data_IF_002131627551
#
_entry.id   IF_002131627551
#
_cell.length_a   1.000
_cell.length_b   1.000
_cell.length_c   1.000
_cell.angle_alpha   90.00
_cell.angle_beta   90.00
_cell.angle_gamma   90.00
#
_symmetry.space_group_name_H-M   'P 1'
#
loop_
_entity.id
_entity.type
_entity.pdbx_description
1 polymer ?
#
# COMPACT_ATOMS: atom_id res chain seq x y z
N UNK A 1 -26.94 10.72 -9.12
CA UNK A 1 -26.14 9.94 -9.22
C UNK A 1 -24.58 9.68 -8.19
N UNK A 2 -25.06 8.62 -7.25
CA UNK A 2 -23.36 8.44 -6.43
C UNK A 2 -23.06 7.11 -6.68
N UNK A 3 -21.45 7.59 -6.46
CA UNK A 3 -20.70 6.39 -5.73
C UNK A 3 -19.44 6.23 -4.92
N UNK A 4 -19.54 5.57 -4.53
CA UNK A 4 -19.17 4.83 -2.88
C UNK A 4 -17.95 4.05 -3.25
N UNK A 5 -16.45 4.18 -3.10
CA UNK A 5 -15.27 3.53 -2.79
C UNK A 5 -14.33 3.16 -1.64
N UNK A 6 -13.54 2.31 -1.29
CA UNK A 6 -12.66 1.89 -0.88
C UNK A 6 -11.55 1.68 -0.79
N UNK A 7 -10.46 1.92 -0.58
CA UNK A 7 -9.40 1.27 -0.61
C UNK A 7 -8.66 1.21 0.47
N UNK A 8 -7.53 -0.22 0.72
CA UNK A 8 -6.98 0.19 1.83
C UNK A 8 -5.62 0.31 2.04
N UNK A 9 -5.03 0.63 3.32
CA UNK A 9 -3.94 0.48 3.27
C UNK A 9 -2.62 0.02 2.94
N UNK A 10 -1.28 -0.18 3.28
CA UNK A 10 -0.57 -1.22 2.52
C UNK A 10 0.45 -2.13 3.55
N UNK A 11 1.32 -3.06 2.92
CA UNK A 11 2.66 -3.54 4.00
C UNK A 11 3.03 -3.68 2.87
N UNK A 12 4.27 -3.72 2.25
CA UNK A 12 4.94 -4.30 1.87
C UNK A 12 6.24 -5.65 2.88
N UNK A 13 5.92 -6.71 1.80
CA UNK A 13 6.51 -7.72 2.64
C UNK A 13 7.74 -7.52 1.95
N UNK A 14 7.68 -7.94 0.37
CA UNK A 14 8.83 -8.59 0.09
C UNK A 14 9.66 -7.52 -0.86
N UNK A 15 10.10 -7.11 -1.53
CA UNK A 15 10.88 -6.41 -2.70
C UNK A 15 11.34 -4.66 -2.04
N UNK A 16 11.36 -4.71 -1.21
CA UNK A 16 12.41 -3.40 -0.38
C UNK A 16 13.31 -3.12 -1.26
N UNK A 17 13.50 -1.99 -1.84
CA UNK A 17 13.94 -1.30 -2.87
C UNK A 17 14.66 -1.94 -3.93
N UNK A 18 14.75 -2.83 -3.95
CA UNK A 18 14.34 -3.68 -5.59
C UNK A 18 13.37 -3.09 -6.45
N UNK A 19 12.19 -3.35 -6.08
CA UNK A 19 10.85 -2.20 -6.37
C UNK A 19 11.21 -1.09 -7.13
N UNK A 20 12.28 -0.27 -6.70
CA UNK A 20 12.60 0.70 -7.44
C UNK A 20 13.22 0.46 -8.70
N UNK A 21 13.31 -0.62 -9.11
CA UNK A 21 13.97 -0.77 -10.55
C UNK A 21 13.06 -1.80 -11.08
N UNK A 22 12.72 -1.96 -12.82
CA UNK A 22 12.38 -2.80 -13.44
C UNK A 22 13.97 -4.30 -13.69
N UNK A 23 13.15 -5.11 -13.83
CA UNK A 23 11.84 -5.94 -13.76
C UNK A 23 10.84 -6.56 -12.27
N UNK A 24 12.25 -5.70 -11.38
CA UNK A 24 12.02 -6.53 -10.32
C UNK A 24 10.53 -6.39 -8.99
N UNK A 25 10.46 -7.70 -8.83
CA UNK A 25 9.09 -7.82 -7.92
C UNK A 25 8.95 -7.43 -6.86
N UNK A 26 8.03 -7.01 -6.17
CA UNK A 26 7.80 -6.39 -4.69
C UNK A 26 6.35 -7.64 -4.18
N UNK A 27 6.18 -8.04 -3.20
CA UNK A 27 5.00 -8.38 -2.41
C UNK A 27 4.40 -7.79 -1.35
N UNK A 28 3.46 -7.18 -1.71
CA UNK A 28 2.42 -6.29 -1.25
C UNK A 28 1.30 -6.43 -0.77
N UNK A 29 0.50 -6.53 0.18
CA UNK A 29 -0.55 -6.84 0.97
C UNK A 29 -1.56 -5.85 1.62
N UNK A 30 -2.89 -5.27 1.38
CA UNK A 30 -3.80 -4.34 1.79
C UNK A 30 -3.41 -4.99 3.57
N UNK A 31 -3.91 -3.65 3.99
CA UNK A 31 -4.80 -3.88 5.36
C UNK A 31 -6.59 -3.69 5.23
N UNK A 32 -7.06 -4.19 6.35
CA UNK A 32 -8.53 -3.70 6.75
C UNK A 32 -8.79 -2.43 6.97
N UNK A 33 -7.53 -1.50 7.44
CA UNK A 33 -7.50 -0.12 7.74
C UNK A 33 -7.86 0.17 6.02
N UNK A 34 -8.88 1.32 5.87
CA UNK A 34 -9.35 1.63 4.81
C UNK A 34 -9.30 3.43 4.60
N UNK A 35 -9.64 3.96 3.35
CA UNK A 35 -10.00 5.44 3.16
C UNK A 35 -11.07 4.69 2.26
N UNK A 36 -12.24 6.12 2.73
CA UNK A 36 -13.34 5.60 1.68
C UNK A 36 -13.65 6.74 1.48
N UNK A 37 -14.18 7.17 0.29
CA UNK A 37 -14.62 8.32 -0.43
C UNK A 37 -16.00 7.59 -1.50
N UNK A 38 -16.61 8.72 -1.02
CA UNK A 38 -18.32 9.38 -1.56
C UNK A 38 -18.20 10.35 -2.53
N UNK A 39 -18.35 10.03 -3.93
CA UNK A 39 -18.83 11.03 -5.02
C UNK A 39 -20.30 10.64 -5.16
N UNK A 40 -20.87 12.29 -4.59
CA UNK A 40 -22.46 12.41 -5.46
C UNK A 40 -22.60 13.65 -6.17
N UNK A 41 -23.42 13.24 -6.82
CA UNK A 41 -23.64 14.40 -8.37
C UNK A 41 -24.57 15.54 -7.50
N UNK A 42 -23.66 16.76 -7.42
CA UNK A 42 -24.44 17.62 -7.48
C UNK A 42 -24.50 18.89 -8.04
N UNK A 43 -24.99 20.11 -7.99
CA UNK A 43 -24.68 21.34 -8.76
C UNK A 43 -23.54 21.68 -8.51
N UNK A 44 -22.76 22.05 -7.67
CA UNK A 44 -21.34 22.57 -7.74
C UNK A 44 -20.13 21.54 -7.54
N UNK A 45 -19.01 21.65 -7.44
CA UNK A 45 -18.06 20.71 -7.15
C UNK A 45 -18.29 20.89 -5.29
N UNK A 46 -17.96 19.84 -4.76
CA UNK A 46 -17.64 20.20 -2.97
C UNK A 46 -16.62 19.51 -2.51
N UNK A 47 -16.29 19.69 -1.65
CA UNK A 47 -14.80 18.50 -0.69
C UNK A 47 -15.30 18.79 0.84
N UNK A 48 -15.74 17.42 0.78
CA UNK A 48 -15.96 16.75 2.32
C UNK A 48 -14.91 16.36 3.03
N UNK A 49 -13.97 16.76 4.08
CA UNK A 49 -13.21 16.37 5.02
C UNK A 49 -13.58 16.28 6.52
N UNK A 50 -14.41 15.51 7.17
CA UNK A 50 -15.06 15.80 8.20
C UNK A 50 -13.79 15.82 9.26
N UNK A 51 -12.98 14.45 8.90
CA UNK A 51 -11.89 14.51 10.33
C UNK A 51 -11.33 15.61 10.05
N UNK A 52 -11.15 16.43 9.54
CA UNK A 52 -9.94 18.04 9.27
C UNK A 52 -11.32 19.04 9.17
N UNK A 53 -12.13 18.73 9.64
CA UNK A 53 -13.75 20.12 9.57
C UNK A 53 -13.65 20.75 8.06
N UNK A 54 -13.28 20.10 6.93
CA UNK A 54 -13.31 20.98 5.61
C UNK A 54 -14.52 20.92 4.88
N UNK A 55 -15.23 21.71 4.81
CA UNK A 55 -16.35 21.53 3.78
C UNK A 55 -16.23 23.09 3.02
N UNK A 56 -16.00 22.69 1.45
CA UNK A 56 -15.30 23.67 0.53
C UNK A 56 -15.76 23.67 -1.19
N UNK A 57 -16.69 24.42 -1.47
CA UNK A 57 -17.18 24.49 -2.64
C UNK A 57 -15.99 25.26 -3.72
N UNK A 58 -16.07 24.21 -4.61
CA UNK A 58 -15.40 24.71 -5.69
C UNK A 58 -16.59 24.29 -7.78
N UNK A 59 -15.63 25.11 -8.40
CA UNK A 59 -15.74 25.09 -9.69
C UNK A 59 -14.42 24.80 -11.00
N UNK A 60 -15.38 23.54 -11.33
CA UNK A 60 -14.02 23.02 -12.71
C UNK A 60 -14.28 24.23 -14.10
N UNK A 61 -13.49 24.97 -14.25
CA UNK A 61 -13.97 25.63 -15.51
C UNK A 61 -13.56 25.02 -16.67
N UNK A 62 -13.22 23.69 -16.62
CA UNK A 62 -12.22 22.91 -17.58
C UNK A 62 -10.82 22.41 -18.12
N UNK A 63 -9.98 23.32 -17.01
CA UNK A 63 -9.27 23.38 -17.01
C UNK A 63 -8.26 23.09 -15.49
N UNK A 64 -8.85 23.34 -14.36
CA UNK A 64 -8.80 22.73 -13.18
C UNK A 64 -9.90 23.27 -12.49
N UNK A 65 -9.50 22.59 -11.08
CA UNK A 65 -10.54 23.20 -10.01
C UNK A 65 -10.27 24.59 -9.41
N UNK A 66 -11.43 25.67 -8.86
CA UNK A 66 -11.13 26.68 -8.34
C UNK A 66 -11.40 26.84 -7.44
N UNK A 67 -11.83 26.75 -5.88
CA UNK A 67 -12.17 27.35 -4.60
C UNK A 67 -12.98 28.37 -4.69
N UNK A 68 -14.44 28.23 -4.63
CA UNK A 68 -15.13 29.96 -3.84
C UNK A 68 -14.61 30.66 -3.34
N UNK A 69 -13.42 30.16 -2.11
CA UNK A 69 -12.64 30.96 -1.50
C UNK A 69 -11.19 30.33 -1.00
N UNK A 70 -10.44 30.88 -0.91
CA UNK A 70 -8.73 30.60 -0.39
C UNK A 70 -9.44 29.67 0.68
N UNK A 71 -8.53 28.65 0.63
CA UNK A 71 -8.21 27.79 1.56
C UNK A 71 -7.54 28.19 2.70
N UNK A 72 -7.85 28.11 3.86
CA UNK A 72 -7.03 28.40 5.10
C UNK A 72 -5.90 27.21 5.17
N UNK A 73 -4.99 27.51 6.00
CA UNK A 73 -3.76 27.10 6.27
C UNK A 73 -4.28 25.81 6.75
N UNK A 74 -5.17 25.31 7.80
CA UNK A 74 -5.95 24.00 8.54
C UNK A 74 -6.68 23.05 7.56
N UNK A 75 -7.01 23.67 6.21
CA UNK A 75 -7.63 23.31 5.02
C UNK A 75 -6.81 23.23 4.25
N UNK A 76 -5.53 23.58 4.01
CA UNK A 76 -4.54 22.57 3.34
C UNK A 76 -4.46 21.68 2.51
N UNK A 77 -5.56 20.69 3.86
CA UNK A 77 -5.31 18.93 3.01
C UNK A 77 -6.21 18.68 1.89
N UNK A 78 -7.32 20.02 1.77
CA UNK A 78 -8.20 20.02 0.92
C UNK A 78 -7.04 19.42 -1.02
N UNK A 79 -6.02 20.46 -1.10
CA UNK A 79 -5.45 20.64 -1.93
C UNK A 79 -4.94 19.31 -2.51
N UNK A 80 -4.50 18.21 -1.71
CA UNK A 80 -3.88 16.98 -1.99
C UNK A 80 -5.35 16.04 -2.88
N UNK A 81 -6.87 16.27 -2.31
CA UNK A 81 -7.99 15.52 -2.96
C UNK A 81 -8.41 16.42 -4.06
N UNK A 82 -8.55 17.67 -4.09
CA UNK A 82 -8.63 18.36 -5.24
C UNK A 82 -8.07 18.16 -6.83
N UNK A 83 -6.60 17.87 -6.44
CA UNK A 83 -5.39 17.22 -7.46
C UNK A 83 -6.07 16.23 -7.83
N UNK A 84 -6.50 15.58 -7.28
CA UNK A 84 -7.11 14.21 -7.53
C UNK A 84 -8.14 14.19 -8.46
N UNK A 85 -9.22 15.19 -7.89
CA UNK A 85 -10.71 15.15 -8.39
C UNK A 85 -10.15 15.93 -10.13
N UNK A 86 -9.42 17.19 -9.96
CA UNK A 86 -9.36 18.07 -11.28
C UNK A 86 -8.27 17.49 -12.05
N UNK A 87 -7.39 16.01 -11.96
CA UNK A 87 -6.53 14.95 -13.07
C UNK A 87 -7.93 14.46 -13.86
N UNK A 88 -8.73 13.86 -12.76
CA UNK A 88 -9.70 12.72 -13.32
C UNK A 88 -10.73 13.89 -14.09
N UNK A 89 -11.28 14.42 -13.98
CA UNK A 89 -11.96 15.83 -14.80
C UNK A 89 -11.05 16.08 -16.00
N UNK A 90 -9.92 16.75 -16.14
CA UNK A 90 -9.00 16.91 -17.29
C UNK A 90 -9.38 15.15 -18.31
N UNK A 91 -8.81 14.41 -17.88
CA UNK A 91 -8.93 13.16 -18.80
C UNK A 91 -10.18 12.70 -19.15
N UNK A 92 -11.13 12.80 -18.30
CA UNK A 92 -12.54 12.31 -18.69
C UNK A 92 -12.96 13.28 -19.54
N UNK A 93 -12.86 14.74 -19.68
CA UNK A 93 -13.23 15.95 -20.55
C UNK A 93 -12.69 15.49 -21.86
N UNK A 94 -11.18 15.04 -21.97
CA UNK A 94 -10.42 14.43 -23.13
C UNK A 94 -10.97 13.61 -23.49
N UNK A 95 -11.54 12.52 -23.03
CA UNK A 95 -12.56 11.50 -23.52
C UNK A 95 -13.67 11.83 -24.28
N UNK A 96 -14.16 12.84 -24.69
CA UNK A 96 -15.66 13.63 -24.74
C UNK A 96 -16.32 12.52 -24.09
N UNK A 97 -16.25 12.41 -22.37
CA UNK A 97 -17.34 12.22 -21.60
C UNK A 97 -17.72 13.58 -20.75
N UNK A 98 -19.45 14.01 -20.69
CA UNK A 98 -19.95 14.96 -20.04
C UNK A 98 -19.39 14.66 -18.86
N UNK A 99 -18.45 15.86 -17.92
CA UNK A 99 -18.20 15.66 -16.60
C UNK A 99 -19.51 16.30 -15.59
N UNK A 100 -19.82 15.99 -14.34
CA UNK A 100 -20.61 16.06 -13.60
C UNK A 100 -19.81 16.73 -12.66
N UNK A 101 -20.66 17.96 -12.29
CA UNK A 101 -20.70 18.57 -10.30
C UNK A 101 -20.67 17.43 -9.84
N UNK A 102 -19.69 17.52 -8.23
CA UNK A 102 -20.23 16.29 -7.31
C UNK A 102 -19.39 16.77 -6.11
N UNK A 103 -20.21 16.42 -5.11
CA UNK A 103 -19.33 16.27 -3.62
C UNK A 103 -18.84 15.14 -3.54
N UNK A 104 -17.57 15.51 -3.70
CA UNK A 104 -16.41 14.76 -2.65
C UNK A 104 -16.26 14.06 -1.06
N UNK A 105 -16.79 13.21 -0.50
CA UNK A 105 -16.75 13.08 0.86
C UNK A 105 -15.35 12.10 0.79
N UNK A 106 -14.42 12.70 1.75
CA UNK A 106 -13.38 11.11 2.19
C UNK A 106 -12.81 11.28 3.51
N UNK A 107 -12.85 9.80 3.99
CA UNK A 107 -12.66 9.57 5.52
C UNK A 107 -11.57 8.57 5.50
N UNK A 108 -10.80 8.72 6.42
CA UNK A 108 -9.97 7.63 6.85
C UNK A 108 -10.31 7.09 7.94
N UNK A 109 -9.84 5.99 7.79
CA UNK A 109 -9.64 5.11 9.04
C UNK A 109 -8.49 5.81 10.55
N UNK A 110 -8.59 6.17 11.25
CA UNK A 110 -7.87 6.54 12.70
C UNK A 110 -6.53 5.48 12.54
N UNK A 111 -6.06 4.77 12.34
CA UNK A 111 -5.43 3.85 12.13
C UNK A 111 -4.21 4.64 11.16
N UNK A 112 -4.49 5.74 10.42
CA UNK A 112 -3.58 6.04 9.35
C UNK A 112 -3.11 7.20 10.28
N UNK A 113 -3.71 7.72 10.99
CA UNK A 113 -2.90 8.39 11.87
C UNK A 113 -3.16 9.75 11.23
N UNK A 114 -3.93 10.84 11.85
CA UNK A 114 -4.31 11.86 11.26
C UNK A 114 -2.74 12.99 11.99
N UNK A 115 -1.80 13.13 11.27
CA UNK A 115 -1.16 14.33 11.00
C UNK A 115 -0.10 14.47 12.29
N UNK A 116 -0.47 13.70 13.13
CA UNK A 116 0.57 13.83 14.62
C UNK A 116 1.33 12.56 14.35
N UNK A 117 1.14 12.23 13.79
CA UNK A 117 2.35 10.85 13.73
C UNK A 117 2.10 9.89 12.41
N UNK A 118 2.69 9.70 10.95
CA UNK A 118 2.30 8.97 10.09
C UNK A 118 2.46 7.54 10.15
N UNK A 119 1.29 6.94 10.34
CA UNK A 119 1.10 5.49 10.91
C UNK A 119 2.49 4.01 9.48
N UNK A 120 2.63 5.24 8.57
CA UNK A 120 3.45 4.10 7.39
C UNK A 120 2.83 3.48 6.70
N UNK A 121 1.37 3.22 6.83
CA UNK A 121 0.16 2.43 6.00
C UNK A 121 0.22 3.11 4.27
N UNK A 122 0.70 4.50 4.14
CA UNK A 122 0.10 4.92 2.85
C UNK A 122 -0.89 5.24 2.96
N UNK A 123 -1.52 5.82 3.83
CA UNK A 123 -2.90 7.02 3.68
C UNK A 123 -3.70 7.92 2.20
N UNK A 124 -1.52 8.50 1.65
CA UNK A 124 -1.99 9.19 0.21
C UNK A 124 -2.35 8.30 -0.43
N UNK A 125 -1.92 7.13 -0.58
CA UNK A 125 -1.85 6.10 -1.55
C UNK A 125 -3.73 5.91 -1.90
N UNK A 126 -3.79 4.97 -0.50
CA UNK A 126 -5.41 4.73 -0.29
C UNK A 126 -6.44 5.81 -0.49
N UNK A 127 -6.14 7.38 -0.20
CA UNK A 127 -7.20 8.52 -0.65
C UNK A 127 -6.93 8.63 -2.30
N UNK A 128 -5.84 8.45 -3.07
CA UNK A 128 -5.88 8.40 -4.33
C UNK A 128 -6.73 8.17 -4.96
N UNK A 129 -6.50 6.47 -4.58
CA UNK A 129 -6.85 5.43 -5.33
C UNK A 129 -9.05 5.14 -5.12
N UNK A 130 -8.68 5.53 -3.76
CA UNK A 130 -10.13 5.30 -3.24
C UNK A 130 -11.41 6.76 -3.91
N UNK A 131 -10.60 8.33 -4.11
CA UNK A 131 -11.20 9.68 -4.61
C UNK A 131 -10.85 9.24 -6.59
N UNK A 132 -10.40 8.71 -7.09
CA UNK A 132 -10.05 8.19 -8.38
C UNK A 132 -11.21 7.12 -8.50
N UNK A 133 -11.16 6.03 -7.80
CA UNK A 133 -12.48 4.86 -7.94
C UNK A 133 -13.70 5.33 -8.15
N UNK A 134 -14.02 6.93 -6.70
CA UNK A 134 -15.37 6.86 -6.89
C UNK A 134 -15.59 8.03 -7.88
N UNK A 135 -14.58 8.56 -8.39
CA UNK A 135 -14.96 9.90 -9.24
C UNK A 135 -15.35 8.80 -10.60
N UNK A 136 -14.20 8.11 -11.27
CA UNK A 136 -14.08 7.74 -12.11
C UNK A 136 -15.71 6.33 -12.39
N UNK A 137 -16.14 5.90 -11.02
CA UNK A 137 -17.38 5.56 -10.90
C UNK A 137 -18.44 5.99 -11.28
N UNK A 138 -18.81 7.35 -10.35
CA UNK A 138 -20.10 8.42 -11.38
C UNK A 138 -20.15 8.74 -12.52
N UNK A 139 -19.03 8.52 -13.59
CA UNK A 139 -19.40 8.85 -14.80
C UNK A 139 -18.91 7.97 -15.34
N UNK A 140 -19.11 6.56 -14.88
CA UNK A 140 -19.89 5.47 -15.36
C UNK A 140 -18.96 4.55 -15.95
N UNK A 141 -17.30 4.38 -15.59
CA UNK A 141 -16.56 3.36 -15.35
C UNK A 141 -16.76 2.26 -13.96
N UNK A 142 -16.79 1.17 -14.48
CA UNK A 142 -16.58 -0.22 -13.73
C UNK A 142 -15.16 -0.04 -12.75
N UNK A 143 -15.53 -0.25 -11.72
CA UNK A 143 -14.19 -0.09 -10.89
C UNK A 143 -13.52 -1.49 -10.97
N UNK A 144 -14.26 -2.53 -11.42
CA UNK A 144 -13.28 -3.78 -11.22
C UNK A 144 -12.89 -3.84 -13.04
N UNK A 145 -13.76 -3.85 -13.59
CA UNK A 145 -13.14 -3.81 -15.44
C UNK A 145 -12.16 -3.16 -15.57
N UNK A 146 -12.15 -1.75 -15.13
CA UNK A 146 -11.68 -0.86 -15.42
C UNK A 146 -9.78 -0.37 -14.41
N UNK A 147 -10.51 -1.29 -13.53
CA UNK A 147 -9.11 -0.96 -12.29
C UNK A 147 -7.82 -0.67 -12.90
N UNK A 148 -7.15 -1.15 -13.81
CA UNK A 148 -6.31 -0.89 -14.65
C UNK A 148 -5.68 0.23 -15.34
N UNK A 149 -6.73 0.84 -15.63
CA UNK A 149 -7.26 2.12 -15.70
C UNK A 149 -7.04 3.38 -14.83
N UNK A 150 -7.37 2.99 -13.74
CA UNK A 150 -8.04 3.83 -12.12
C UNK A 150 -6.64 3.76 -12.20
N UNK A 151 -5.48 2.22 -11.68
CA UNK A 151 -4.55 2.48 -11.40
C UNK A 151 -3.70 3.32 -11.97
N UNK A 152 -3.55 3.03 -13.06
CA UNK A 152 -2.58 4.55 -14.28
C UNK A 152 -2.59 5.83 -13.66
N UNK A 153 -4.24 6.21 -13.71
CA UNK A 153 -4.41 7.49 -13.32
C UNK A 153 -4.56 7.67 -11.88
N UNK A 154 -4.27 7.01 -11.10
CA UNK A 154 -3.63 6.90 -9.58
C UNK A 154 -2.51 7.17 -9.57
N UNK A 155 -1.50 6.34 -10.25
CA UNK A 155 -0.16 6.50 -10.41
C UNK A 155 0.34 7.76 -10.76
N UNK A 156 -0.29 8.35 -11.73
CA UNK A 156 -0.17 9.44 -12.44
C UNK A 156 -0.43 10.72 -11.70
N UNK A 157 -1.84 10.70 -11.30
CA UNK A 157 -1.82 11.59 -9.79
C UNK A 157 -0.99 11.86 -8.80
N UNK A 158 -0.64 10.86 -8.18
CA UNK A 158 0.30 10.35 -7.06
C UNK A 158 1.33 10.87 -7.09
N UNK A 159 2.05 10.89 -8.40
CA UNK A 159 3.23 11.48 -8.85
C UNK A 159 3.72 12.98 -8.87
N UNK A 160 2.34 13.51 -9.69
CA UNK A 160 2.47 15.11 -10.06
C UNK A 160 2.10 15.97 -9.09
N UNK A 161 1.32 15.32 -8.25
CA UNK A 161 0.85 16.09 -6.71
C UNK A 161 2.01 16.02 -5.58
N UNK A 162 2.46 15.37 -5.60
CA UNK A 162 3.29 14.86 -4.98
C UNK A 162 4.92 15.31 -5.68
N UNK A 163 5.00 15.56 -6.49
CA UNK A 163 6.11 16.44 -7.33
C UNK A 163 7.28 14.96 -7.64
N UNK A 164 7.19 13.95 -7.19
CA UNK A 164 8.28 12.81 -7.17
C UNK A 164 7.84 11.62 -7.67
N UNK A 165 8.65 10.82 -8.32
CA UNK A 165 8.69 9.32 -9.05
C UNK A 165 9.01 8.32 -7.67
N UNK A 166 7.97 7.65 -7.04
CA UNK A 166 7.66 6.91 -6.09
C UNK A 166 8.12 5.29 -6.66
N UNK A 167 8.04 4.08 -5.96
CA UNK A 167 7.98 2.99 -6.62
C UNK A 167 6.64 2.37 -7.14
N UNK A 168 5.63 3.43 -6.76
CA UNK A 168 4.39 2.88 -6.92
C UNK A 168 3.35 2.05 -6.33
N UNK A 169 4.42 0.88 -5.43
CA UNK A 169 3.65 -0.24 -5.09
C UNK A 169 2.72 0.22 -4.06
N UNK A 170 2.87 1.65 -3.05
CA UNK A 170 1.55 1.55 -2.52
C UNK A 170 0.26 1.43 -3.24
N UNK A 171 0.11 2.53 -4.16
CA UNK A 171 -1.23 2.43 -5.51
C UNK A 171 -1.45 0.97 -5.33
N UNK A 172 -0.09 0.50 -6.12
CA UNK A 172 -0.74 -0.87 -6.71
C UNK A 172 -1.37 -1.59 -5.59
N UNK A 173 -1.00 -1.52 -4.26
CA UNK A 173 -1.66 -2.30 -3.09
C UNK A 173 -3.23 -1.35 -3.02
N UNK A 174 -3.13 -0.40 -3.13
CA UNK A 174 -4.66 0.28 -2.70
C UNK A 174 -5.47 -0.45 -3.95
N UNK A 175 -5.25 -0.45 -5.31
CA UNK A 175 -5.96 -0.79 -6.33
C UNK A 175 -6.23 -2.18 -6.65
N UNK A 176 -4.94 -3.25 -6.18
CA UNK A 176 -5.21 -4.13 -6.75
C UNK A 176 -4.71 -5.43 -5.19
N UNK A 177 -4.88 -4.98 -3.99
CA UNK A 177 -5.05 -5.39 -2.55
C UNK A 177 -3.25 -6.36 -2.33
N UNK A 178 -3.73 -7.86 -2.22
CA UNK A 178 -2.49 -8.88 -2.72
C UNK A 178 -2.43 -8.88 -3.61
N UNK A 179 -0.81 -8.59 -4.17
CA UNK A 179 -0.66 -8.19 -5.36
C UNK A 179 1.18 -8.30 -5.31
N UNK A 180 1.46 -9.07 -6.59
CA UNK A 180 2.64 -9.11 -6.99
C UNK A 180 3.03 -7.96 -7.94
N UNK A 181 3.91 -7.49 -7.65
CA UNK A 181 3.97 -5.83 -8.22
C UNK A 181 5.64 -5.45 -8.78
N UNK A 182 5.84 -4.91 -10.03
CA UNK A 182 6.86 -4.28 -10.78
C UNK A 182 6.28 -2.98 -10.83
N UNK A 183 6.98 -2.14 -10.59
CA UNK A 183 7.16 -0.42 -10.85
C UNK A 183 6.99 -0.20 -12.57
N UNK A 184 6.25 0.76 -12.57
CA UNK A 184 6.62 0.95 -14.52
C UNK A 184 7.60 1.95 -14.43
N UNK A 185 7.83 2.36 -15.71
CA UNK A 185 9.37 3.40 -16.12
C UNK A 185 8.82 4.47 -16.01
N UNK A 186 9.79 5.65 -15.18
CA UNK A 186 9.31 7.12 -14.68
C UNK A 186 8.85 7.58 -16.15
N UNK A 187 9.20 7.61 -17.26
CA UNK A 187 8.88 8.33 -18.34
C UNK A 187 7.31 8.23 -18.92
N UNK A 188 6.51 7.48 -17.97
CA UNK A 188 5.11 7.58 -18.19
C UNK A 188 4.67 8.80 -17.41
N UNK A 189 5.18 9.03 -16.69
CA UNK A 189 4.30 10.08 -15.80
C UNK A 189 5.07 11.19 -15.82
N UNK A 190 6.23 11.39 -16.19
CA UNK A 190 7.32 12.65 -16.26
C UNK A 190 6.77 12.88 -17.43
N UNK A 191 6.64 14.57 -17.62
CA UNK A 191 6.46 15.34 -18.92
C UNK A 191 5.91 14.66 -19.76
N UNK A 192 4.57 14.50 -19.49
CA UNK A 192 3.49 14.07 -20.47
C UNK A 192 2.40 14.43 -19.72
N UNK A 193 1.27 15.10 -20.70
CA UNK A 193 0.07 14.84 -20.14
C UNK A 193 -0.87 14.29 -20.00
N UNK A 194 -1.76 13.78 -18.92
CA UNK A 194 -2.26 13.10 -17.97
C UNK A 194 -2.87 11.53 -19.39
N UNK A 195 -3.58 12.06 -20.40
CA UNK A 195 -4.21 11.73 -21.44
C UNK A 195 -3.40 10.58 -22.13
N UNK A 196 -2.03 11.46 -22.68
CA UNK A 196 -0.88 10.53 -23.01
C UNK A 196 -0.32 9.78 -22.37
N UNK A 197 -0.21 10.23 -21.17
CA UNK A 197 0.38 9.22 -20.02
C UNK A 197 -0.61 7.95 -19.71
N UNK A 198 -2.20 7.89 -19.50
CA UNK A 198 -2.81 7.28 -19.09
C UNK A 198 -3.37 5.99 -20.47
N UNK A 199 -3.25 6.61 -21.13
CA UNK A 199 -3.79 6.18 -22.58
C UNK A 199 -2.46 4.51 -23.23
N UNK A 200 -1.09 5.80 -22.35
CA UNK A 200 -0.21 4.54 -23.06
C UNK A 200 -0.24 3.03 -21.96
N UNK A 201 0.49 1.90 -23.14
CA UNK A 201 0.71 0.66 -22.41
C UNK A 201 1.90 0.85 -21.34
N UNK A 202 1.60 1.09 -20.25
CA UNK A 202 2.75 0.86 -19.36
C UNK A 202 3.40 -0.49 -19.15
N UNK A 203 4.78 -0.63 -18.67
CA UNK A 203 5.56 -2.01 -18.42
C UNK A 203 5.56 -2.24 -17.49
N UNK A 204 4.53 -2.30 -16.41
CA UNK A 204 4.51 -2.24 -15.00
C UNK A 204 4.20 -3.80 -15.05
N UNK A 205 4.18 -4.48 -13.91
CA UNK A 205 3.61 -5.88 -13.22
C UNK A 205 2.82 -5.44 -11.93
N UNK A 206 1.37 -6.32 -12.76
CA UNK A 206 0.61 -5.97 -11.29
C UNK A 206 -0.51 -7.19 -11.24
N UNK A 207 0.06 -8.19 -10.58
CA UNK A 207 -0.76 -9.65 -10.57
C UNK A 207 -1.41 -10.03 -8.90
N UNK A 208 -2.39 -9.86 -9.14
CA UNK A 208 -3.14 -10.47 -8.31
C UNK A 208 -2.85 -11.52 -7.79
N UNK A 209 -2.40 -11.54 -6.18
CA UNK A 209 -1.76 -12.59 -5.44
C UNK A 209 -2.02 -12.57 -3.75
N UNK A 210 -3.27 -13.19 -3.48
CA UNK A 210 -4.20 -13.16 -2.30
C UNK A 210 -3.13 -13.68 -1.12
N UNK A 211 -3.37 -13.55 0.08
CA UNK A 211 -2.58 -13.87 1.15
C UNK A 211 -3.03 -15.32 1.60
N UNK A 212 -2.45 -16.32 1.77
CA UNK A 212 -2.58 -17.85 1.95
C UNK A 212 -3.78 -17.67 2.93
N UNK A 213 -5.01 -18.80 2.76
CA UNK A 213 -6.01 -18.83 3.36
C UNK A 213 -5.43 -19.03 5.43
N UNK A 214 -6.14 -18.17 5.73
CA UNK A 214 -5.89 -19.07 7.66
C UNK A 214 -4.47 -18.70 8.07
N UNK A 215 -3.95 -17.52 7.18
CA UNK A 215 -2.94 -17.01 7.69
C UNK A 215 -3.57 -15.74 9.20
N UNK A 216 -3.00 -15.75 10.07
CA UNK A 216 -3.02 -14.23 10.96
C UNK A 216 -2.16 -13.50 10.88
N UNK A 217 -2.10 -12.16 10.91
CA UNK A 217 -1.45 -11.00 10.97
C UNK A 217 -1.16 -10.78 12.10
N UNK A 218 0.15 -10.46 12.78
CA UNK A 218 0.68 -9.38 13.76
C UNK A 218 1.49 -8.20 13.56
N UNK A 219 1.10 -6.97 13.62
CA UNK A 219 1.86 -5.99 13.48
C UNK A 219 2.11 -4.72 14.48
N UNK A 220 3.25 -4.39 14.80
CA UNK A 220 3.52 -3.48 15.73
C UNK A 220 4.42 -2.39 15.02
N UNK A 221 4.19 -1.32 15.45
CA UNK A 221 5.26 -0.23 15.53
C UNK A 221 6.25 -0.19 16.24
N UNK A 222 7.92 -0.16 15.60
CA UNK A 222 9.12 -0.02 16.54
C UNK A 222 8.72 1.33 16.73
N UNK A 223 9.35 1.48 18.30
CA UNK A 223 9.45 2.59 19.46
C UNK A 223 11.09 3.15 19.34
N UNK A 224 10.95 4.52 19.31
CA UNK A 224 12.13 5.06 19.42
C UNK A 224 13.37 4.61 17.89
N UNK A 225 12.65 4.02 16.82
CA UNK A 225 13.54 3.97 15.97
C UNK A 225 12.77 4.49 14.77
N UNK A 226 13.17 5.12 14.22
CA UNK A 226 12.62 5.87 12.41
C UNK A 226 13.76 5.88 11.72
N UNK A 227 13.55 5.25 10.80
CA UNK A 227 14.34 5.26 9.67
C UNK A 227 14.27 5.95 8.05
N UNK A 228 14.86 7.22 8.15
CA UNK A 228 14.22 7.58 6.69
C UNK A 228 14.61 7.22 5.45
N UNK A 229 12.94 6.93 4.73
CA UNK A 229 13.65 5.97 3.93
C UNK A 229 13.68 6.84 2.56
N UNK A 230 13.98 8.33 2.68
CA UNK A 230 15.16 9.16 2.11
C UNK A 230 16.05 8.96 1.94
N UNK A 231 16.96 8.83 3.16
CA UNK A 231 18.53 8.46 3.13
C UNK A 231 18.75 6.94 2.64
N UNK A 232 17.89 6.21 2.97
CA UNK A 232 18.32 4.67 2.70
C UNK A 232 18.17 4.58 1.14
N UNK A 233 17.19 5.19 0.55
CA UNK A 233 16.83 4.99 -0.82
C UNK A 233 17.83 5.47 -1.44
N UNK A 234 19.02 6.99 -1.04
CA UNK A 234 19.86 7.78 -1.39
C UNK A 234 21.19 6.94 -1.33
N UNK A 235 21.33 6.05 -0.20
CA UNK A 235 22.39 4.92 0.07
C UNK A 235 22.71 3.94 -1.04
N UNK A 236 20.94 3.52 -0.99
CA UNK A 236 20.94 3.02 -2.26
C UNK A 236 21.14 2.99 -3.38
N UNK A 237 21.01 4.37 -3.41
CA UNK A 237 21.64 4.63 -5.14
C UNK A 237 22.64 5.06 -5.67
N UNK A 238 23.50 5.52 -4.54
CA UNK A 238 24.94 5.86 -4.23
C UNK A 238 25.72 4.42 -4.19
N UNK A 239 25.09 2.96 -3.78
CA UNK A 239 25.50 1.68 -3.65
C UNK A 239 25.56 1.35 -5.41
N UNK A 240 24.82 1.80 -6.25
CA UNK A 240 24.59 1.77 -7.68
C UNK A 240 25.78 2.14 -8.07
N UNK A 241 25.92 3.55 -7.90
CA UNK A 241 26.65 4.35 -8.69
C UNK A 241 28.10 3.79 -8.52
N UNK A 242 28.49 3.77 -7.43
CA UNK A 242 30.00 3.24 -7.10
C UNK A 242 29.94 1.47 -7.43
N UNK A 243 29.05 0.66 -7.31
CA UNK A 243 29.29 -0.35 -7.70
C UNK A 243 28.50 -0.92 -9.03
N UNK A 244 28.56 -0.43 -10.21
CA UNK A 244 27.08 -0.86 -10.75
C UNK A 244 26.91 -2.15 -11.60
N UNK A 245 27.71 -2.85 -11.99
CA UNK A 245 28.18 -4.19 -12.28
C UNK A 245 27.55 -4.98 -10.97
N UNK A 246 27.86 -4.69 -9.60
CA UNK A 246 28.12 -5.65 -8.71
C UNK A 246 26.51 -5.41 -7.93
N UNK A 247 26.13 -4.23 -8.26
CA UNK A 247 24.59 -3.86 -7.96
C UNK A 247 23.70 -4.67 -8.80
N UNK A 248 23.92 -4.54 -9.68
CA UNK A 248 23.08 -5.54 -10.79
C UNK A 248 23.33 -6.98 -10.85
N UNK A 249 23.81 -7.42 -10.59
CA UNK A 249 24.10 -8.77 -10.34
C UNK A 249 23.36 -8.97 -8.91
N UNK A 250 23.77 -8.64 -8.14
CA UNK A 250 23.19 -8.77 -6.28
C UNK A 250 21.40 -8.50 -6.86
N UNK A 251 21.37 -7.64 -7.15
CA UNK A 251 19.73 -6.85 -7.22
C UNK A 251 18.78 -8.67 -8.28
N UNK A 252 19.61 -8.83 -9.35
CA UNK A 252 19.24 -10.20 -9.73
C UNK A 252 18.59 -11.07 -9.07
N UNK A 253 20.07 -11.86 -8.09
CA UNK A 253 19.78 -12.34 -6.75
C UNK A 253 18.54 -12.19 -6.11
N UNK A 254 18.28 -11.10 -5.57
CA UNK A 254 17.57 -10.56 -4.88
C UNK A 254 15.85 -10.61 -5.51
N UNK A 255 15.98 -9.78 -6.47
CA UNK A 255 14.68 -10.89 -7.18
C UNK A 255 14.19 -12.11 -7.28
N UNK A 256 15.59 -12.93 -7.68
CA UNK A 256 15.01 -14.00 -7.83
C UNK A 256 14.56 -14.72 -6.35
N UNK A 257 14.94 -14.50 -5.05
CA UNK A 257 14.74 -15.21 -4.03
C UNK A 257 13.12 -14.16 -4.23
N UNK A 258 13.30 -12.63 -4.22
CA UNK A 258 11.39 -12.55 -4.23
C UNK A 258 10.66 -13.12 -5.08
N UNK A 259 10.73 -13.40 -5.92
CA UNK A 259 9.71 -14.37 -6.88
C UNK A 259 9.53 -15.90 -6.60
N UNK A 260 10.72 -16.16 -5.91
CA UNK A 260 10.72 -17.45 -5.39
C UNK A 260 10.17 -17.21 -3.96
N UNK A 261 9.84 -16.60 -3.39
CA UNK A 261 8.83 -16.23 -2.32
C UNK A 261 7.31 -16.15 -2.98
N UNK A 262 7.07 -15.24 -3.70
CA UNK A 262 6.09 -14.79 -4.12
C UNK A 262 5.61 -16.15 -4.93
N UNK A 263 6.21 -17.34 -5.42
CA UNK A 263 5.55 -18.56 -6.52
C UNK A 263 5.09 -19.31 -5.13
N UNK A 264 6.22 -19.18 -4.15
CA UNK A 264 5.71 -19.86 -2.73
C UNK A 264 4.26 -20.00 -2.35
N UNK A 265 3.70 -18.26 -1.99
CA UNK A 265 2.61 -18.21 -1.93
C UNK A 265 1.62 -18.45 -2.78
N UNK A 266 1.60 -18.88 -3.94
CA UNK A 266 1.23 -19.27 -5.20
C UNK A 266 0.98 -20.73 -5.55
N UNK A 267 1.40 -21.26 -5.01
CA UNK A 267 1.81 -22.76 -4.56
C UNK A 267 0.56 -22.93 -3.41
N UNK A 268 0.80 -22.67 -2.18
CA UNK A 268 0.10 -22.09 -1.01
C UNK A 268 -1.51 -22.00 -1.17
N UNK A 269 -1.63 -20.78 -2.52
CA UNK A 269 -3.28 -21.07 -2.73
C UNK A 269 -3.63 -21.86 -3.78
N UNK A 270 -2.89 -22.23 -4.12
CA UNK A 270 -3.10 -23.76 -5.52
C UNK A 270 -3.46 -25.09 -4.72
N UNK A 271 -2.64 -24.95 -3.84
CA UNK A 271 -2.94 -26.48 -2.51
C UNK A 271 -4.69 -26.11 -2.14
N UNK A 272 -4.35 -25.18 -1.32
CA UNK A 272 -5.87 -24.61 -0.34
C UNK A 272 -7.38 -24.69 -1.53
N UNK A 273 -6.85 -24.43 -2.45
CA UNK A 273 -8.16 -24.05 -4.12
C UNK A 273 -8.04 -25.59 -4.34
N UNK A 274 -7.52 -26.48 -4.41
CA UNK A 274 -7.00 -28.03 -4.99
C UNK A 274 -7.70 -29.10 -3.65
N UNK A 275 -7.29 -29.30 -2.59
CA UNK A 275 -7.47 -29.55 -1.07
C UNK A 275 -7.36 -29.12 0.35
N UNK A 276 -8.66 -28.27 0.51
CA UNK A 276 -8.97 -27.58 1.37
C UNK A 276 -8.79 -27.89 2.60
N UNK A 277 -9.27 -29.13 2.90
CA UNK A 277 -8.99 -29.96 4.13
C UNK A 277 -7.83 -30.20 4.60
N UNK A 278 -6.77 -30.88 3.35
CA UNK A 278 -6.19 -31.36 3.56
C UNK A 278 -4.68 -30.15 3.81
N UNK A 279 -5.22 -28.88 3.24
CA UNK A 279 -4.33 -27.61 3.25
C UNK A 279 -4.92 -27.22 4.66
N UNK A 280 -6.10 -27.18 5.32
CA UNK A 280 -6.18 -26.94 6.78
C UNK A 280 -5.46 -27.31 7.98
N UNK A 281 -5.31 -28.96 7.71
CA UNK A 281 -4.47 -29.68 8.60
C UNK A 281 -3.20 -29.65 8.12
N UNK A 282 -3.10 -29.37 7.28
CA UNK A 282 -1.35 -28.78 6.98
C UNK A 282 -1.21 -27.58 7.54
N UNK A 283 -1.84 -26.43 7.74
CA UNK A 283 -1.45 -25.23 8.40
C UNK A 283 -1.74 -25.37 9.89
N UNK A 284 -1.83 -26.29 10.14
CA UNK A 284 -1.59 -26.69 11.91
C UNK A 284 -0.55 -26.86 13.03
N UNK A 285 0.24 -27.85 11.13
CA UNK A 285 1.30 -28.04 12.18
C UNK A 285 2.98 -27.56 10.86
N UNK A 286 2.72 -26.71 10.09
CA UNK A 286 2.96 -26.31 9.09
C UNK A 286 4.47 -27.45 8.51
N UNK A 287 4.02 -28.83 8.36
CA UNK A 287 4.44 -29.61 7.88
C UNK A 287 4.95 -30.34 6.82
N UNK A 288 3.78 -29.68 6.16
CA UNK A 288 3.54 -30.05 4.36
C UNK A 288 4.79 -29.31 3.60
N UNK A 289 5.07 -29.90 2.94
CA UNK A 289 6.62 -29.17 1.92
C UNK A 289 6.00 -27.96 1.17
N UNK A 290 4.54 -27.36 1.34
CA UNK A 290 4.20 -26.68 0.59
C UNK A 290 4.57 -25.31 1.93
N UNK A 291 4.53 -25.43 2.75
CA UNK A 291 4.81 -24.68 3.70
C UNK A 291 5.82 -24.44 4.32
N UNK A 292 6.86 -25.59 4.08
CA UNK A 292 8.50 -25.82 4.49
C UNK A 292 9.44 -24.91 3.44
N UNK A 293 8.61 -24.80 2.01
CA UNK A 293 9.01 -24.21 1.11
C UNK A 293 8.68 -22.61 1.12
N UNK A 294 7.49 -22.07 1.59
CA UNK A 294 7.09 -20.97 1.65
C UNK A 294 8.11 -20.31 2.92
N UNK A 295 8.30 -20.89 3.83
CA UNK A 295 9.52 -20.18 4.82
C UNK A 295 10.44 -20.18 4.74
N UNK A 296 10.87 -21.46 4.56
CA UNK A 296 12.77 -21.41 3.34
C UNK A 296 12.55 -19.72 2.35
N UNK A 297 12.00 -19.68 1.64
CA UNK A 297 11.67 -18.69 0.14
C UNK A 297 11.42 -17.19 1.06
N UNK A 298 10.55 -17.29 1.72
CA UNK A 298 10.79 -16.15 2.10
C UNK A 298 11.91 -15.62 3.49
N UNK A 299 12.64 -16.98 4.49
CA UNK A 299 13.33 -16.60 4.86
C UNK A 299 15.15 -15.86 3.97
N UNK A 300 14.91 -16.67 3.00
CA UNK A 300 16.23 -16.28 1.66
C UNK A 300 15.43 -14.69 1.25
N UNK A 301 14.35 -14.56 0.82
CA UNK A 301 14.23 -12.92 0.16
C UNK A 301 14.82 -11.63 1.52
N UNK A 302 14.38 -12.49 2.74
CA UNK A 302 14.26 -11.42 4.03
C UNK A 302 16.18 -11.44 4.23
N UNK A 303 17.12 -12.33 3.98
CA UNK A 303 18.48 -12.59 3.80
C UNK A 303 18.98 -11.76 3.18
N UNK A 304 18.45 -12.04 1.29
CA UNK A 304 18.92 -11.22 0.76
C UNK A 304 18.56 -9.12 0.71
N UNK A 305 17.62 -9.27 1.73
CA UNK A 305 17.19 -7.93 2.09
C UNK A 305 17.97 -7.38 3.31
N UNK A 306 18.37 -8.04 4.24
CA UNK A 306 19.86 -8.11 5.17
C UNK A 306 20.96 -7.73 4.65
N UNK A 307 21.78 -8.91 3.76
CA UNK A 307 22.98 -8.93 2.77
C UNK A 307 22.79 -7.03 1.67
N UNK A 308 21.67 -6.70 1.36
CA UNK A 308 21.79 -5.58 0.35
C UNK A 308 22.28 -4.43 1.55
N UNK A 309 21.19 -4.16 2.58
CA UNK A 309 21.55 -3.36 3.51
C UNK A 309 22.84 -3.26 4.05
N UNK A 310 23.85 -4.22 4.39
CA UNK A 310 25.32 -4.15 4.44
C UNK A 310 25.96 -3.51 3.19
N UNK A 311 25.70 -3.99 1.66
CA UNK A 311 26.63 -3.69 0.82
C UNK A 311 25.84 -2.64 0.55
N UNK A 312 24.87 -1.67 0.59
CA UNK A 312 24.79 -0.27 0.58
C UNK A 312 25.24 0.29 1.78
N UNK A 313 25.97 0.03 3.02
CA UNK A 313 26.53 0.69 3.81
C UNK A 313 25.28 0.79 4.93
N UNK A 314 23.79 0.11 5.05
CA UNK A 314 23.28 0.74 5.59
C UNK A 314 22.42 -0.60 6.68
N UNK A 315 23.55 -1.40 7.51
CA UNK A 315 23.13 -2.14 8.04
C UNK A 315 22.20 -2.29 8.92
N UNK A 316 21.47 -1.39 9.24
CA UNK A 316 20.38 -0.92 10.02
C UNK A 316 18.97 -0.98 9.28
N UNK A 317 19.31 -1.57 8.11
CA UNK A 317 18.08 -2.08 7.40
C UNK A 317 17.56 -3.13 8.21
N UNK A 318 18.54 -4.26 8.50
CA UNK A 318 17.76 -5.29 9.38
C UNK A 318 18.84 -5.37 10.20
N UNK A 319 19.76 -4.61 11.37
CA UNK A 319 20.52 -4.80 12.40
C UNK A 319 20.58 -6.22 13.15
N UNK A 320 21.94 -6.58 13.64
CA UNK A 320 21.37 -7.88 14.67
C UNK A 320 20.49 -8.17 15.73
N UNK A 321 20.64 -7.24 16.12
CA UNK A 321 19.59 -7.12 17.03
C UNK A 321 18.14 -7.37 16.53
N UNK A 322 17.90 -6.77 15.52
CA UNK A 322 16.33 -7.08 14.95
C UNK A 322 16.41 -8.49 13.95
N UNK A 323 17.34 -8.72 13.56
CA UNK A 323 17.40 -10.60 13.35
C UNK A 323 17.36 -11.05 13.98
N UNK A 324 18.18 -11.27 15.66
CA UNK A 324 17.74 -12.08 16.63
C UNK A 324 16.11 -11.91 17.01
N UNK A 325 15.54 -10.60 17.07
CA UNK A 325 14.12 -10.35 17.31
C UNK A 325 13.22 -11.22 16.65
N UNK A 326 13.38 -11.01 15.28
CA UNK A 326 12.95 -11.84 14.27
C UNK A 326 13.02 -13.47 14.67
N UNK A 327 14.19 -13.67 14.61
CA UNK A 327 14.25 -15.24 14.92
C UNK A 327 13.42 -15.54 15.77
N UNK A 328 13.65 -15.30 17.25
CA UNK A 328 13.16 -15.55 18.20
C UNK A 328 10.92 -15.12 18.16
N UNK A 329 10.83 -14.25 16.92
CA UNK A 329 9.61 -13.69 16.59
C UNK A 329 8.85 -15.34 15.96
N UNK A 330 10.19 -16.07 14.95
CA UNK A 330 9.64 -17.30 14.45
C UNK A 330 9.45 -18.84 15.29
N UNK A 331 10.15 -18.41 16.58
CA UNK A 331 10.03 -19.47 17.89
C UNK A 331 8.93 -19.15 18.27
N UNK A 332 8.02 -18.16 18.31
CA UNK A 332 7.19 -17.77 19.54
C UNK A 332 5.86 -17.55 18.66
N UNK A 333 5.80 -17.83 17.60
CA UNK A 333 4.37 -17.87 16.71
C UNK A 333 4.35 -16.83 15.56
N UNK A 334 5.47 -17.22 14.98
CA UNK A 334 5.28 -16.22 13.45
C UNK A 334 5.39 -17.77 12.27
N UNK A 335 5.21 -17.78 11.64
CA UNK A 335 5.30 -18.67 10.60
C UNK A 335 6.97 -18.59 9.89
N UNK A 336 6.36 -16.58 9.33
CA UNK A 336 7.03 -16.05 9.21
C UNK A 336 7.14 -14.44 9.66
N UNK A 337 8.57 -13.50 9.99
CA UNK A 337 8.41 -12.41 10.61
C UNK A 337 9.33 -11.36 9.72
N UNK A 338 9.16 -10.13 9.82
CA UNK A 338 10.10 -9.66 9.41
C UNK A 338 9.93 -7.52 9.94
N UNK A 339 10.69 -7.13 9.20
CA UNK A 339 10.68 -5.68 8.86
C UNK A 339 10.27 -5.22 7.52
N UNK A 340 9.33 -4.35 7.42
CA UNK A 340 8.47 -4.10 6.22
C UNK A 340 9.00 -3.52 5.74
N UNK A 341 8.90 -3.00 4.26
CA UNK A 341 9.05 -1.68 3.27
C UNK A 341 10.49 -1.66 3.25
N UNK A 342 10.95 -0.11 3.88
CA UNK A 342 12.40 -0.26 3.92
C UNK A 342 13.49 -0.78 4.63
N UNK A 343 12.37 -1.79 5.90
CA UNK A 343 13.49 -2.00 7.09
C UNK A 343 14.21 -0.63 8.19
N UNK A 344 14.86 -0.85 8.90
CA UNK A 344 15.23 0.10 9.79
C UNK A 344 14.61 0.67 11.10
N UNK A 345 13.82 -0.37 11.15
CA UNK A 345 13.04 -0.41 12.61
C UNK A 345 11.88 0.88 12.87
N UNK A 346 10.94 0.96 11.55
CA UNK A 346 9.71 1.47 11.99
C UNK A 346 8.62 0.46 12.21
N UNK A 347 8.48 -0.79 11.88
CA UNK A 347 7.82 -1.71 12.14
C UNK A 347 7.92 -3.06 12.13
N UNK A 348 7.12 -4.05 12.75
CA UNK A 348 7.67 -5.54 12.70
C UNK A 348 6.18 -6.27 12.35
N UNK A 349 5.84 -7.13 11.46
CA UNK A 349 5.00 -7.92 10.58
C UNK A 349 5.09 -9.25 11.03
N UNK A 350 3.96 -10.27 11.00
CA UNK A 350 4.34 -11.45 10.90
C UNK A 350 3.10 -11.69 10.72
N UNK A 351 2.92 -13.58 10.01
CA UNK A 351 2.42 -14.48 9.40
C UNK A 351 2.14 -15.52 10.79
N UNK A 352 1.09 -15.80 11.31
CA UNK A 352 0.90 -16.35 12.26
C UNK A 352 0.05 -17.44 11.68
N UNK A 353 -0.11 -19.15 12.06
CA UNK A 353 -1.40 -19.70 11.53
C UNK A 353 -2.30 -20.21 12.11
N UNK A 354 -2.38 -19.26 13.31
CA UNK A 354 -3.49 -19.41 14.29
C UNK A 354 -3.45 -18.01 15.26
N UNK A 355 -4.84 -17.91 15.97
CA UNK A 355 -5.11 -17.09 16.90
C UNK A 355 -4.28 -17.02 17.99
N UNK A 356 -4.34 -18.16 18.74
CA UNK A 356 -3.44 -18.35 19.63
C UNK A 356 -1.84 -18.37 19.45
N UNK A 357 -1.04 -18.38 17.82
CA UNK A 357 0.36 -18.50 18.20
C UNK A 357 0.28 -17.05 17.93
N UNK A 358 -0.83 -16.05 17.05
CA UNK A 358 -0.47 -14.67 16.99
C UNK A 358 -0.36 -13.68 18.28
N UNK A 359 -2.05 -14.37 19.50
CA UNK A 359 -1.90 -13.72 21.02
C UNK A 359 -0.04 -14.68 21.45
N UNK A 360 0.39 -15.24 21.21
CA UNK A 360 1.65 -15.36 21.82
C UNK A 360 3.17 -15.03 21.37
N UNK A 361 2.78 -14.71 20.11
CA UNK A 361 3.45 -13.61 19.46
C UNK A 361 4.07 -12.39 20.25
N UNK A 362 2.22 -11.56 20.09
CA UNK A 362 1.94 -10.31 20.59
C UNK A 362 2.64 -10.26 21.96
N UNK A 363 2.47 -11.21 22.10
CA UNK A 363 2.95 -11.18 24.29
C UNK A 363 4.33 -11.31 24.36
N UNK A 364 5.19 -11.83 23.09
CA UNK A 364 6.32 -12.05 23.19
C UNK A 364 6.91 -10.62 22.90
N UNK A 365 6.67 -10.01 22.01
CA UNK A 365 6.97 -8.83 21.72
C UNK A 365 6.40 -7.15 22.65
N UNK A 366 5.53 -7.46 22.78
CA UNK A 366 5.40 -6.80 24.65
C UNK A 366 6.39 -6.94 25.16
N UNK A 367 7.03 -8.50 25.64
CA UNK A 367 8.42 -8.60 26.68
C UNK A 367 9.39 -8.62 26.04
N UNK A 368 9.81 -7.75 24.63
CA UNK A 368 11.34 -8.06 24.70
C UNK A 368 11.73 -6.54 24.56
N UNK A 369 13.08 -7.25 25.35
CA UNK A 369 14.07 -5.91 26.23
C UNK A 369 14.68 -5.15 25.31
N UNK A 370 15.00 -5.57 24.09
CA UNK A 370 15.88 -4.52 23.36
C UNK A 370 15.10 -3.88 22.37
N UNK A 371 14.40 -4.42 21.63
CA UNK A 371 13.15 -3.37 20.78
C UNK A 371 11.86 -3.45 21.56
N UNK A 372 11.21 -2.41 21.83
CA UNK A 372 9.90 -1.98 22.76
C UNK A 372 9.13 -1.48 20.79
N UNK A 373 8.16 -2.42 20.98
CA UNK A 373 7.08 -1.87 20.04
C UNK A 373 5.88 -1.76 20.75
N UNK A 374 4.46 -1.22 19.90
CA UNK A 374 3.53 -0.91 20.00
C UNK A 374 2.70 -1.63 19.12
N UNK A 375 1.71 -2.60 19.32
CA UNK A 375 0.27 -3.45 19.01
C UNK A 375 -0.65 -2.63 17.87
N UNK A 376 -0.02 -3.06 16.57
CA UNK A 376 -1.73 -2.20 15.73
C UNK A 376 -2.64 -3.69 15.65
N UNK A 377 -3.86 -2.71 16.03
CA UNK A 377 -5.04 -3.67 16.14
C UNK A 377 -5.62 -3.87 14.67
N UNK A 378 -4.87 -4.10 13.08
CA UNK A 378 -5.01 -4.31 11.83
C UNK A 378 -4.99 -5.77 11.42
N UNK A 379 -5.46 -6.10 10.64
CA UNK A 379 -5.42 -7.22 9.90
C UNK A 379 -5.00 -7.14 8.43
N UNK A 380 -4.11 -8.14 8.06
CA UNK A 380 -3.63 -8.23 6.23
C UNK A 380 -5.29 -8.47 5.89
N UNK A 381 -5.63 -7.68 4.31
CA UNK A 381 -6.62 -7.91 3.46
C UNK A 381 -5.99 -8.01 2.01
N UNK A 382 -6.25 -8.71 1.44
CA UNK A 382 -5.98 -9.51 -0.06
C UNK A 382 -6.67 -8.56 -1.01
N UNK A 383 -7.86 -7.50 -0.31
CA UNK A 383 -9.09 -6.91 -1.16
C UNK A 383 -7.99 -5.65 -1.43
N UNK A 384 -7.97 -5.00 -2.97
CA UNK A 384 -7.76 -3.55 -3.62
C UNK A 384 -8.99 -2.52 -3.16
N UNK A 385 -9.04 -1.59 -3.97
CA UNK A 385 -9.94 -1.00 -4.62
C UNK A 385 -11.20 -1.66 -5.21
N UNK A 386 -12.55 -1.33 -3.81
CA UNK A 386 -14.18 -1.51 -4.05
C UNK A 386 -15.11 -0.75 -4.26
N UNK A 387 -16.04 -1.27 -4.94
CA UNK A 387 -17.52 -0.38 -4.79
C UNK A 387 -17.95 -0.75 -3.10
N UNK A 388 -18.56 -0.08 -2.16
CA UNK A 388 -19.03 -0.09 -1.18
C UNK A 388 -20.30 0.64 -1.39
N UNK A 389 -21.28 -0.32 -0.17
CA UNK A 389 -22.46 0.22 -0.23
C UNK A 389 -23.00 1.48 1.08
N UNK A 390 -23.78 2.82 0.11
CA UNK A 390 -23.94 3.85 0.64
C UNK A 390 -24.28 3.78 1.92
N UNK A 391 -24.68 3.29 2.51
CA UNK A 391 -25.07 2.88 4.17
C UNK A 391 -24.07 2.30 4.81
N UNK A 392 -23.13 1.80 4.21
CA UNK A 392 -21.46 1.13 4.78
C UNK A 392 -20.89 2.38 4.86
N UNK A 393 -21.15 3.13 3.82
CA UNK A 393 -19.89 4.81 4.34
C UNK A 393 -20.67 5.39 5.39
N UNK A 394 -21.69 5.57 5.33
CA UNK A 394 -22.38 6.38 6.28
C UNK A 394 -22.26 5.99 7.25
N UNK A 395 -22.71 4.69 7.87
CA UNK A 395 -21.97 4.11 9.39
C UNK A 395 -20.59 4.54 9.21
N UNK A 396 -19.92 4.13 8.70
CA UNK A 396 -18.65 4.68 8.50
C UNK A 396 -17.87 5.80 8.95
N UNK A 397 -18.81 6.85 8.20
CA UNK A 397 -18.45 8.49 8.30
C UNK A 397 -19.34 9.21 9.39
N UNK A 398 -20.12 8.27 10.37
CA UNK A 398 -20.46 8.66 11.86
C UNK A 398 -19.77 8.52 12.45
N UNK A 399 -19.01 7.30 12.54
CA UNK A 399 -18.23 7.13 13.34
C UNK A 399 -16.87 7.66 13.44
N UNK A 400 -16.20 7.72 12.37
CA UNK A 400 -14.88 8.45 12.13
C UNK A 400 -14.64 9.57 11.49
N UNK A 401 -15.80 10.46 10.80
CA UNK A 401 -15.97 11.95 10.33
C UNK A 401 -15.88 12.78 11.58
N UNK A 402 -16.27 12.71 12.85
CA UNK A 402 -16.40 13.44 13.88
C UNK A 402 -14.56 14.00 13.94
N UNK A 403 -14.89 15.71 14.35
CA UNK A 403 -13.47 15.96 14.44
C UNK A 403 -12.70 15.38 16.20
N UNK A 404 -11.48 14.66 15.63
CA UNK A 404 -11.29 14.33 17.06
C UNK A 404 -10.58 15.50 17.47
N UNK A 405 -11.24 16.26 18.39
CA UNK A 405 -10.92 17.75 19.20
C UNK A 405 -9.13 17.51 19.54
#
# INVERSE_FOLDING_TARGET
MEATTSAPGKIMWIGGYAVLERPNLSYNTGVDKRVWARCNEAQKIAFDMPQFGIKLEARFDGSKIIFDREPTDAEKPVEFVKGVAETCLIYLKAKSKQTKSFELATVSDPAFGFGKAKSGLGSSAAVTAAATGAIMALHGYDVEKDRHLIHKLAQYIHSTVQGKVGSGFDIATACFGGCAYSRYSPSFVQEKGVVESVDANWDYVAQHVPVPRGFETAVANIVGESTSTREMVAKYSEYKKAKPEESKAFIAEVNKANTHAIDAIKKLNEFAKKDAAGYDEALKTLAHPAFEEFVAAFNEARAKTKELGERMGAPNVESDVATDFLNESDKNGAIVSRLPGSGGGDSVAAWCNSKEDKARLEKFWRGYSEIKVELLPLSISSEGLRLEATQAFQDFYDRHGKRQA
#
